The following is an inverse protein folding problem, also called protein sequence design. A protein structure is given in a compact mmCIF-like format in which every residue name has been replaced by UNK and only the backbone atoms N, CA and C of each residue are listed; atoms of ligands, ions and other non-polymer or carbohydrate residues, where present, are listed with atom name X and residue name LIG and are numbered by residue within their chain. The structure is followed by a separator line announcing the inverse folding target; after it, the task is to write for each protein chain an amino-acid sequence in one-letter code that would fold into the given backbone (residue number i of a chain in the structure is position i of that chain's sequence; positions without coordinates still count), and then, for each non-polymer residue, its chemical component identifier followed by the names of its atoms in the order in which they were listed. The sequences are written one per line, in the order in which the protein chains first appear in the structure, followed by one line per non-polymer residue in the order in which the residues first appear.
data_IF_948518651885
#
_entry.id   IF_948518651885
#
_cell.length_a   1.000
_cell.length_b   1.000
_cell.length_c   1.000
_cell.angle_alpha   90.00
_cell.angle_beta   90.00
_cell.angle_gamma   90.00
#
_symmetry.space_group_name_H-M   'P 1'
#
loop_
_entity.id
_entity.type
_entity.pdbx_description
1 polymer ?
#
# COMPACT_ATOMS: atom_id res chain seq x y z
N UNK A 1 13.82 17.30 -14.58
CA UNK A 1 13.13 16.01 -13.94
C UNK A 1 13.79 14.78 -14.01
N UNK A 2 13.30 14.28 -12.91
CA UNK A 2 14.31 12.73 -12.51
C UNK A 2 13.15 11.78 -13.44
N UNK A 3 13.65 11.24 -14.50
CA UNK A 3 12.66 10.00 -15.28
C UNK A 3 13.24 9.04 -14.28
N UNK A 4 11.60 8.75 -13.95
CA UNK A 4 11.19 7.49 -12.99
C UNK A 4 11.44 6.26 -14.20
N UNK A 5 13.00 5.83 -13.70
CA UNK A 5 13.55 5.02 -14.64
C UNK A 5 12.73 3.43 -14.24
N UNK A 6 12.53 2.55 -15.28
CA UNK A 6 12.01 1.69 -15.72
C UNK A 6 12.16 0.25 -14.58
N UNK A 7 11.18 -0.04 -13.55
CA UNK A 7 11.80 -0.67 -12.20
C UNK A 7 12.71 -1.98 -12.78
N UNK A 8 13.80 -2.27 -12.24
CA UNK A 8 14.63 -2.92 -12.54
C UNK A 8 14.26 -4.54 -12.33
N UNK A 9 13.82 -5.07 -12.98
CA UNK A 9 13.39 -6.24 -13.31
C UNK A 9 13.75 -7.21 -11.85
N UNK A 10 12.80 -7.39 -11.21
CA UNK A 10 12.95 -8.32 -9.62
C UNK A 10 12.83 -9.67 -10.17
N UNK A 11 14.02 -10.22 -9.77
CA UNK A 11 13.94 -12.05 -9.96
C UNK A 11 12.75 -12.52 -9.61
N UNK A 12 12.04 -13.18 -10.46
CA UNK A 12 10.25 -13.24 -9.86
C UNK A 12 10.05 -15.03 -10.11
N UNK A 13 10.58 -15.45 -8.55
CA UNK A 13 10.94 -17.27 -8.53
C UNK A 13 9.60 -18.02 -8.96
N UNK A 14 8.56 -17.41 -8.72
CA UNK A 14 7.08 -18.12 -9.25
C UNK A 14 6.56 -17.84 -10.30
N UNK A 15 6.94 -16.26 -10.86
CA UNK A 15 6.88 -16.59 -12.46
C UNK A 15 5.34 -15.80 -12.69
N UNK A 16 4.47 -15.34 -11.52
CA UNK A 16 3.58 -14.80 -11.73
C UNK A 16 3.81 -13.23 -12.07
N UNK A 17 4.49 -12.89 -11.55
CA UNK A 17 4.93 -11.35 -12.51
C UNK A 17 4.21 -10.05 -11.69
N UNK A 18 3.13 -10.92 -10.29
CA UNK A 18 2.57 -9.72 -9.58
C UNK A 18 2.91 -8.53 -8.76
N UNK A 19 3.05 -7.56 -8.84
CA UNK A 19 3.28 -6.80 -8.36
C UNK A 19 2.63 -5.63 -7.22
N UNK A 20 2.84 -5.67 -6.18
CA UNK A 20 2.49 -4.64 -5.19
C UNK A 20 2.54 -3.27 -4.89
N UNK A 21 1.99 -1.96 -4.91
CA UNK A 21 2.23 -0.73 -4.60
C UNK A 21 1.82 -0.15 -3.74
N UNK A 22 2.78 0.67 -2.78
CA UNK A 22 1.69 1.39 -1.64
C UNK A 22 1.58 2.80 -1.85
N UNK A 23 0.82 3.29 -1.43
CA UNK A 23 0.92 4.79 -1.49
C UNK A 23 1.71 5.15 -0.39
N UNK A 24 2.54 6.99 -1.11
CA UNK A 24 2.78 7.14 0.03
C UNK A 24 2.18 7.65 1.29
N UNK A 25 2.62 8.00 2.46
CA UNK A 25 1.87 7.87 4.18
C UNK A 25 2.61 9.70 4.30
N UNK A 26 1.46 10.67 4.59
CA UNK A 26 1.71 11.78 5.01
C UNK A 26 2.41 12.22 6.37
N UNK A 27 2.87 13.52 6.26
CA UNK A 27 3.61 13.64 7.37
C UNK A 27 4.08 14.78 7.87
N UNK A 28 4.10 15.05 9.44
CA UNK A 28 4.25 16.38 9.67
C UNK A 28 2.59 16.16 10.68
N UNK A 29 2.95 16.53 11.88
CA UNK A 29 1.83 17.10 12.59
C UNK A 29 0.60 17.76 11.65
N UNK A 30 1.16 19.07 11.38
CA UNK A 30 0.17 20.03 10.90
C UNK A 30 0.52 20.01 9.07
N UNK A 31 -0.91 20.31 8.53
CA UNK A 31 -0.62 20.47 7.10
C UNK A 31 0.46 21.36 6.59
N UNK A 32 1.44 20.86 5.73
CA UNK A 32 2.55 21.26 5.31
C UNK A 32 2.79 20.72 3.85
N UNK A 33 3.85 21.74 3.22
CA UNK A 33 4.29 22.12 1.52
C UNK A 33 4.37 20.40 0.91
N UNK A 34 4.96 19.13 2.13
CA UNK A 34 5.51 17.96 2.17
C UNK A 34 4.37 17.17 1.51
N UNK A 35 3.12 16.91 2.31
CA UNK A 35 1.97 16.57 2.67
C UNK A 35 1.03 16.96 1.01
N UNK A 36 1.35 18.17 0.39
CA UNK A 36 1.09 18.31 -0.88
C UNK A 36 1.56 17.22 -1.88
N UNK A 37 3.01 17.61 -1.63
CA UNK A 37 3.81 16.94 -2.76
C UNK A 37 3.56 15.27 -2.66
N UNK A 38 3.88 14.20 -1.55
CA UNK A 38 3.26 13.40 -1.19
C UNK A 38 1.94 12.96 -1.92
N UNK A 39 0.98 13.77 -1.67
CA UNK A 39 -0.41 13.63 -2.35
C UNK A 39 -0.16 13.94 -4.01
N UNK A 40 0.29 14.53 -4.68
CA UNK A 40 0.81 14.46 -5.54
C UNK A 40 1.10 13.48 -6.25
N UNK A 41 2.16 13.23 -5.41
CA UNK A 41 3.08 11.85 -5.70
C UNK A 41 1.40 10.57 -6.17
N UNK A 42 0.90 10.23 -5.03
CA UNK A 42 0.03 9.36 -4.51
C UNK A 42 -1.16 9.56 -5.94
N UNK A 43 -1.51 10.71 -6.27
CA UNK A 43 -2.53 10.76 -7.21
C UNK A 43 -1.80 10.22 -8.95
N UNK A 44 -0.41 10.76 -8.60
CA UNK A 44 1.00 10.43 -9.97
C UNK A 44 0.58 8.76 -10.28
N UNK A 45 1.19 7.79 -8.63
CA UNK A 45 0.70 6.66 -8.87
C UNK A 45 -0.41 6.12 -9.44
N UNK A 46 -1.59 6.17 -8.83
CA UNK A 46 -2.74 5.89 -9.16
C UNK A 46 -2.77 5.67 -10.73
N UNK A 47 -2.93 7.26 -10.98
CA UNK A 47 -2.97 7.66 -13.03
C UNK A 47 -2.08 6.77 -13.58
N UNK A 48 -1.06 6.44 -13.14
CA UNK A 48 0.08 5.53 -13.87
C UNK A 48 -0.02 4.03 -13.98
N UNK A 49 -0.61 3.71 -13.15
CA UNK A 49 -0.61 2.09 -12.45
C UNK A 49 -2.02 1.68 -12.93
N UNK A 50 -2.75 2.33 -13.08
CA UNK A 50 -4.21 2.62 -13.59
C UNK A 50 -3.99 2.07 -15.15
N UNK A 51 -3.96 0.45 -15.13
CA UNK A 51 -3.85 0.33 -16.47
C UNK A 51 -2.59 -1.17 -16.64
N UNK A 52 -2.00 -1.02 -15.99
CA UNK A 52 -1.05 -2.05 -15.83
C UNK A 52 -1.09 -3.20 -15.29
N UNK A 53 -1.27 -4.08 -16.34
CA UNK A 53 -1.56 -5.31 -16.06
C UNK A 53 -0.98 -6.35 -14.64
N UNK A 54 -1.19 -7.08 -13.84
CA UNK A 54 -0.95 -7.83 -12.55
C UNK A 54 -0.08 -6.67 -11.79
N UNK A 55 -0.85 -5.36 -11.30
CA UNK A 55 0.18 -4.45 -10.72
C UNK A 55 -1.13 -3.51 -9.99
N UNK A 56 -1.25 -4.40 -8.50
CA UNK A 56 -2.11 -3.46 -7.69
C UNK A 56 -1.24 -2.26 -6.50
N UNK A 57 -2.28 -1.36 -6.82
CA UNK A 57 -2.26 -0.40 -5.76
C UNK A 57 -2.60 -0.16 -4.66
N UNK A 58 -2.40 -0.11 -3.39
CA UNK A 58 -2.91 -0.05 -2.26
C UNK A 58 -2.58 1.10 -1.15
N UNK A 59 -4.22 1.44 -1.27
CA UNK A 59 -4.14 3.01 -0.16
C UNK A 59 -3.96 3.00 1.09
N UNK A 60 -2.35 3.25 1.70
CA UNK A 60 -2.42 2.86 3.34
C UNK A 60 -2.79 4.29 4.03
N UNK A 61 -2.38 5.27 3.34
CA UNK A 61 -2.94 6.92 3.66
C UNK A 61 -4.29 7.11 4.34
N UNK A 62 -5.24 6.42 4.60
CA UNK A 62 -6.32 6.36 5.33
C UNK A 62 -6.81 6.24 6.71
N UNK A 63 -7.20 7.74 6.98
CA UNK A 63 -7.06 7.49 8.47
C UNK A 63 -6.05 8.15 9.27
N UNK A 64 -4.97 8.16 8.78
CA UNK A 64 -3.56 9.22 9.68
C UNK A 64 -3.95 10.69 9.65
N UNK A 65 -5.14 11.75 8.82
CA UNK A 65 -5.10 13.35 9.16
C UNK A 65 -6.54 13.04 9.87
N UNK A 66 -6.58 13.47 11.14
CA UNK A 66 -7.58 13.99 11.44
C UNK A 66 -8.83 14.67 11.23
N UNK A 67 -9.99 15.16 11.03
CA UNK A 67 -10.82 16.30 10.88
C UNK A 67 -10.38 17.80 11.09
N UNK A 68 -9.62 18.02 11.89
CA UNK A 68 -8.56 18.97 12.17
C UNK A 68 -7.45 19.45 11.26
N UNK A 69 -7.44 18.46 10.65
CA UNK A 69 -6.00 17.85 9.47
C UNK A 69 -4.67 17.58 10.41
N UNK A 70 -4.62 17.11 11.40
CA UNK A 70 -3.61 16.90 12.45
C UNK A 70 -3.23 15.58 12.53
N UNK A 71 -1.95 14.94 12.47
CA UNK A 71 -1.45 13.74 12.45
C UNK A 71 -1.54 13.44 13.91
N UNK A 72 -2.27 12.06 14.53
CA UNK A 72 -1.76 11.71 16.08
C UNK A 72 -0.76 11.14 16.42
N UNK A 73 0.12 11.41 17.33
CA UNK A 73 1.80 10.75 17.71
C UNK A 73 1.15 9.85 18.14
N UNK A 74 0.44 9.39 18.90
CA UNK A 74 -0.55 7.64 18.78
C UNK A 74 -0.15 7.18 17.76
N UNK A 75 -0.35 7.20 16.55
CA UNK A 75 -0.27 6.59 14.82
C UNK A 75 1.32 6.65 14.16
N UNK A 76 1.67 8.15 14.44
CA UNK A 76 3.04 8.30 14.06
C UNK A 76 3.76 8.97 15.44
N UNK A 77 4.98 8.55 15.87
CA UNK A 77 5.53 8.80 17.36
C UNK A 77 6.34 10.54 16.83
N UNK A 78 7.10 10.44 15.66
CA UNK A 78 7.30 11.49 15.19
C UNK A 78 7.19 12.45 14.17
N UNK A 79 5.84 12.02 13.57
CA UNK A 79 5.41 12.31 12.43
C UNK A 79 5.72 12.36 11.32
N UNK A 80 6.62 10.89 10.81
CA UNK A 80 7.15 10.28 9.88
C UNK A 80 7.03 9.02 10.07
N UNK A 81 7.21 8.49 11.35
CA UNK A 81 7.58 6.95 11.92
C UNK A 81 6.87 6.37 12.37
N UNK A 82 5.65 5.20 12.12
CA UNK A 82 4.53 4.57 12.66
C UNK A 82 4.86 4.08 13.86
N UNK A 83 3.92 3.77 14.98
CA UNK A 83 4.26 3.33 15.79
C UNK A 83 3.53 2.17 15.43
N UNK A 84 3.57 1.02 16.30
CA UNK A 84 2.64 -0.17 16.12
C UNK A 84 1.57 -0.35 15.67
N UNK A 85 0.79 0.49 16.60
CA UNK A 85 -0.58 0.89 16.15
C UNK A 85 -0.44 1.73 15.10
N UNK A 86 0.15 2.68 13.99
CA UNK A 86 -0.08 3.31 13.10
C UNK A 86 0.58 2.16 12.05
N UNK A 87 1.49 1.01 12.08
CA UNK A 87 1.50 0.22 11.51
C UNK A 87 0.52 -0.99 10.86
N UNK A 88 -0.38 -1.31 11.79
CA UNK A 88 -1.60 -2.28 12.16
C UNK A 88 -1.99 -1.72 11.29
N UNK A 89 -2.66 -0.40 11.09
CA UNK A 89 -3.88 0.43 10.53
C UNK A 89 -2.99 0.42 8.95
N UNK A 90 -2.05 0.61 8.77
CA UNK A 90 -1.44 1.19 7.28
C UNK A 90 -1.74 0.02 6.89
N UNK A 91 -0.97 -1.38 7.36
CA UNK A 91 -1.04 -2.57 6.36
C UNK A 91 -1.89 -3.50 7.17
N UNK A 92 -2.71 -2.97 7.36
CA UNK A 92 -4.19 -4.23 7.32
C UNK A 92 -4.53 -4.45 6.11
N UNK A 93 -4.82 -3.63 5.36
CA UNK A 93 -5.18 -3.76 3.77
C UNK A 93 -4.26 -4.27 2.86
N UNK A 94 -2.69 -4.02 3.46
CA UNK A 94 -1.90 -4.78 2.03
C UNK A 94 -1.69 -6.16 2.71
N UNK A 95 -1.81 -6.29 4.06
CA UNK A 95 -2.11 -8.13 4.64
C UNK A 95 -2.99 -8.59 4.06
N UNK A 96 -4.86 -7.89 3.97
CA UNK A 96 -6.01 -8.53 3.26
C UNK A 96 -5.79 -8.54 1.94
N UNK A 97 -4.44 -7.76 1.23
CA UNK A 97 -4.64 -8.36 -0.20
C UNK A 97 -3.47 -9.36 -0.85
N UNK A 98 -2.57 -9.73 0.03
CA UNK A 98 -1.94 -10.77 0.19
C UNK A 98 -2.59 -11.89 0.40
N UNK A 99 -3.07 -12.26 1.53
CA UNK A 99 -3.64 -13.30 1.41
C UNK A 99 -4.64 -13.41 0.33
N UNK A 100 -5.35 -12.81 -0.08
CA UNK A 100 -6.02 -12.93 -1.11
C UNK A 100 -5.16 -13.46 -2.23
N UNK A 101 -4.01 -12.97 -3.12
CA UNK A 101 -3.55 -13.27 -3.80
C UNK A 101 -2.88 -14.47 -3.67
N UNK A 102 -2.24 -14.82 -2.27
CA UNK A 102 -1.91 -16.64 -1.97
C UNK A 102 -2.94 -17.10 -1.96
N UNK A 103 -4.07 -17.13 -1.57
CA UNK A 103 -5.26 -17.95 -1.84
C UNK A 103 -5.79 -18.21 -3.39
N UNK A 104 -5.79 -17.32 -4.12
CA UNK A 104 -5.96 -17.83 -5.68
C UNK A 104 -5.58 -18.94 -6.27
N UNK A 105 -4.42 -19.14 -5.77
CA UNK A 105 -3.91 -20.40 -5.98
C UNK A 105 -4.15 -21.72 -5.37
N UNK A 106 -4.96 -21.65 -4.25
CA UNK A 106 -5.56 -22.74 -4.08
C UNK A 106 -6.37 -23.49 -4.36
N UNK A 107 -6.54 -24.63 -5.05
CA UNK A 107 -7.09 -25.22 -5.75
C UNK A 107 -8.23 -26.40 -4.51
N UNK A 108 -9.23 -25.68 -4.14
CA UNK A 108 -10.55 -26.25 -3.14
C UNK A 108 -10.33 -27.64 -3.15
N UNK A 109 -9.58 -28.43 -2.01
CA UNK A 109 -9.79 -30.00 -1.92
C UNK A 109 -11.37 -30.25 -1.31
N UNK A 110 -11.81 -30.44 -2.25
CA UNK A 110 -13.40 -31.34 -2.35
C UNK A 110 -13.38 -32.52 -1.30
N UNK A 111 -14.04 -31.97 -0.09
CA UNK A 111 -14.16 -32.87 1.00
C UNK A 111 -15.10 -33.13 0.99
N UNK A 112 -15.18 -34.28 -0.40
CA UNK A 112 -16.65 -35.16 -0.05
C UNK A 112 -16.14 -36.54 0.77
N UNK A 113 -17.03 -36.76 1.46
CA UNK A 113 -16.55 -37.96 2.34
C UNK A 113 -17.17 -38.55 1.78
N UNK A 114 -16.35 -39.60 0.82
CA UNK A 114 -16.67 -40.84 0.49
C UNK A 114 -17.41 -42.19 1.57
N UNK A 115 -18.91 -42.27 1.14
CA UNK A 115 -19.47 -43.39 1.92
C UNK A 115 -18.97 -44.64 2.55
#
# INVERSE_FOLDING_TARGET
MNTCKIPVPVDDGDGDHRWISITLLPRGQHPNPVREKISKVNDLLKSNLEGLPKVELVTIDKGFIQPDGTISHHDMHDYLLLTNAGSKKAFEPVHELLLQLLNEGETEKDLTPSE
#
